data_IF_849596606575
#
_entry.id   IF_849596606575
#
_cell.length_a   1.000
_cell.length_b   1.000
_cell.length_c   1.000
_cell.angle_alpha   90.00
_cell.angle_beta   90.00
_cell.angle_gamma   90.00
#
_symmetry.space_group_name_H-M   'P 1'
#
loop_
_entity.id
_entity.type
_entity.pdbx_description
1 polymer ?
#
# COMPACT_ATOMS: atom_id res chain seq x y z
N UNK A 1 3.09 76.26 30.08
CA UNK A 1 3.11 75.31 30.77
C UNK A 1 3.01 74.78 29.42
N UNK A 2 4.39 73.29 29.62
CA UNK A 2 5.30 73.30 30.01
C UNK A 2 6.01 72.12 29.32
N UNK A 3 7.28 71.99 29.00
CA UNK A 3 8.98 72.89 29.48
C UNK A 3 9.60 72.11 28.63
N UNK A 4 10.34 72.77 27.75
CA UNK A 4 11.44 73.12 27.58
C UNK A 4 12.52 72.13 28.00
N UNK A 5 13.51 71.54 27.46
CA UNK A 5 15.13 71.72 27.24
C UNK A 5 15.44 70.24 27.53
N UNK A 6 16.63 70.14 25.85
CA UNK A 6 17.68 70.76 25.75
C UNK A 6 18.57 69.42 25.25
N UNK A 7 19.06 69.18 24.20
CA UNK A 7 20.19 69.61 23.63
C UNK A 7 21.83 69.19 23.68
N UNK A 8 22.11 68.13 22.69
CA UNK A 8 23.10 68.13 22.55
C UNK A 8 23.17 67.28 21.27
N UNK A 9 23.90 68.00 19.61
CA UNK A 9 24.61 68.01 18.79
C UNK A 9 26.22 67.28 19.47
N UNK A 10 26.75 66.72 19.30
CA UNK A 10 27.54 66.17 17.39
C UNK A 10 27.26 65.42 16.52
N UNK A 11 27.78 65.44 15.12
CA UNK A 11 29.08 65.06 14.38
C UNK A 11 28.67 63.80 14.12
N UNK A 12 28.28 63.38 12.84
CA UNK A 12 29.33 62.99 11.33
C UNK A 12 29.54 61.44 11.73
N UNK A 13 29.03 60.42 11.08
CA UNK A 13 29.84 59.39 10.61
C UNK A 13 28.63 58.53 9.49
N UNK A 14 29.18 59.39 8.12
CA UNK A 14 28.96 58.38 6.61
C UNK A 14 29.12 56.71 7.44
N UNK A 15 27.92 56.33 7.37
CA UNK A 15 27.95 55.05 6.81
C UNK A 15 26.52 54.46 5.92
N UNK A 16 26.69 54.97 4.90
CA UNK A 16 25.75 54.36 3.71
C UNK A 16 24.83 53.05 3.78
N UNK A 17 23.81 53.40 4.74
CA UNK A 17 23.06 52.38 4.56
C UNK A 17 22.60 52.09 2.75
N UNK A 18 23.39 50.82 2.48
CA UNK A 18 23.30 50.54 1.36
C UNK A 18 22.08 50.08 0.62
N UNK A 19 21.28 50.80 -0.27
CA UNK A 19 20.10 50.44 -0.19
C UNK A 19 20.26 48.70 -0.75
N UNK A 20 19.42 47.36 0.09
CA UNK A 20 19.10 45.72 -0.75
C UNK A 20 19.31 46.08 -2.16
N UNK A 21 19.94 45.95 -2.65
CA UNK A 21 20.00 45.84 -4.33
C UNK A 21 18.59 44.72 -4.16
N UNK A 22 17.41 46.16 -5.17
CA UNK A 22 16.64 45.53 -5.22
C UNK A 22 16.38 44.45 -6.57
N UNK A 23 16.19 43.37 -6.39
CA UNK A 23 16.48 42.25 -7.35
C UNK A 23 15.60 41.98 -8.00
N UNK A 24 17.14 42.81 -9.41
CA UNK A 24 15.88 43.48 -10.90
C UNK A 24 16.26 42.20 -11.46
N UNK A 25 14.83 41.67 -11.98
CA UNK A 25 14.94 40.31 -12.27
C UNK A 25 14.76 40.51 -14.10
N UNK A 26 15.87 40.26 -14.59
CA UNK A 26 16.50 40.67 -16.15
C UNK A 26 15.48 39.81 -17.22
N UNK A 27 15.48 40.34 -18.16
CA UNK A 27 14.48 39.85 -19.24
C UNK A 27 14.57 38.08 -19.19
N UNK A 28 15.91 37.93 -19.57
CA UNK A 28 16.67 36.67 -19.13
C UNK A 28 15.86 35.81 -18.31
N UNK A 29 15.56 36.01 -17.16
CA UNK A 29 15.38 35.40 -15.85
C UNK A 29 13.81 35.11 -15.88
N UNK A 30 13.57 36.46 -16.65
CA UNK A 30 12.07 36.35 -16.74
C UNK A 30 11.52 35.52 -17.86
N UNK A 31 12.70 35.15 -18.79
CA UNK A 31 11.95 34.28 -19.71
C UNK A 31 12.50 32.95 -19.29
N UNK A 32 13.20 32.56 -18.55
CA UNK A 32 13.79 31.35 -17.44
C UNK A 32 13.09 31.05 -16.66
N UNK A 33 12.38 31.56 -15.78
CA UNK A 33 11.14 31.49 -15.14
C UNK A 33 9.77 31.34 -16.02
N UNK A 34 9.48 31.35 -16.88
CA UNK A 34 8.45 31.53 -17.73
C UNK A 34 8.37 30.06 -18.18
N UNK A 35 9.63 29.97 -18.63
CA UNK A 35 9.73 28.61 -19.20
C UNK A 35 9.62 27.15 -18.30
N UNK A 36 10.42 27.24 -16.98
CA UNK A 36 10.20 27.10 -16.40
C UNK A 36 8.80 26.42 -15.39
N UNK A 37 7.98 27.77 -15.47
CA UNK A 37 6.22 27.42 -14.96
C UNK A 37 6.04 26.33 -16.02
N UNK A 38 5.82 27.01 -17.49
CA UNK A 38 5.50 25.81 -18.85
C UNK A 38 5.86 24.45 -18.64
N UNK A 39 7.14 24.69 -18.40
CA UNK A 39 7.48 23.02 -18.26
C UNK A 39 6.30 22.45 -16.65
N UNK A 40 7.14 22.65 -15.78
CA UNK A 40 6.28 22.50 -14.46
C UNK A 40 4.64 22.55 -14.76
N UNK A 41 4.05 22.99 -15.50
CA UNK A 41 2.45 22.84 -15.89
C UNK A 41 2.57 21.45 -16.98
N UNK A 42 3.70 21.22 -17.58
CA UNK A 42 3.41 20.40 -18.50
C UNK A 42 3.37 19.19 -17.58
N UNK A 43 4.91 19.36 -17.09
CA UNK A 43 4.60 17.67 -15.73
C UNK A 43 3.62 17.68 -15.16
N UNK A 44 3.05 18.87 -14.49
CA UNK A 44 1.76 18.69 -13.49
C UNK A 44 0.40 18.02 -14.19
N UNK A 45 0.51 18.49 -15.45
CA UNK A 45 -0.47 18.00 -16.41
C UNK A 45 -0.55 16.01 -17.05
N UNK A 46 1.00 15.85 -16.70
CA UNK A 46 1.39 14.32 -17.81
C UNK A 46 0.96 14.24 -15.92
N UNK A 47 2.00 14.46 -15.21
CA UNK A 47 1.41 13.16 -13.30
C UNK A 47 0.59 13.18 -13.71
N UNK A 48 -0.75 14.14 -13.44
CA UNK A 48 -2.33 13.97 -13.40
C UNK A 48 -2.90 12.86 -14.05
N UNK A 49 -2.85 13.26 -15.38
CA UNK A 49 -2.89 12.52 -16.33
C UNK A 49 -3.06 10.79 -16.01
N UNK A 50 -1.47 10.88 -15.95
CA UNK A 50 -0.73 9.30 -15.05
C UNK A 50 -2.17 8.87 -13.40
N UNK A 51 -2.21 9.67 -12.87
CA UNK A 51 -3.15 9.61 -11.75
C UNK A 51 -4.60 9.19 -11.99
N UNK A 52 -4.83 9.42 -13.06
CA UNK A 52 -6.43 9.36 -13.41
C UNK A 52 -6.40 8.45 -14.75
N UNK A 53 -5.20 7.96 -15.38
CA UNK A 53 -5.48 6.61 -16.16
C UNK A 53 -5.62 5.33 -15.43
N UNK A 54 -6.61 4.75 -15.85
CA UNK A 54 -6.58 3.28 -15.51
C UNK A 54 -5.31 2.18 -15.59
N UNK A 55 -4.45 2.50 -16.36
CA UNK A 55 -3.38 1.94 -16.47
C UNK A 55 -1.98 2.17 -15.17
N UNK A 56 -2.40 3.26 -14.54
CA UNK A 56 -1.58 3.40 -13.33
C UNK A 56 -2.04 2.71 -12.10
N UNK A 57 -3.62 2.93 -12.32
CA UNK A 57 -4.17 2.33 -11.39
C UNK A 57 -4.04 0.77 -11.29
N UNK A 58 -3.62 0.08 -12.21
CA UNK A 58 -3.68 -1.25 -12.40
C UNK A 58 -2.32 -1.92 -11.91
N UNK A 59 -1.19 -1.08 -12.26
CA UNK A 59 0.30 -1.22 -12.22
C UNK A 59 0.63 -0.78 -10.38
N UNK A 60 -0.41 0.14 -9.57
CA UNK A 60 0.28 0.49 -8.46
C UNK A 60 -0.25 -0.33 -7.54
N UNK A 61 0.60 -1.09 -7.09
CA UNK A 61 0.75 -2.76 -5.94
C UNK A 61 0.19 -1.66 -4.99
N UNK A 62 0.60 -0.56 -4.42
CA UNK A 62 0.89 0.18 -2.86
C UNK A 62 -0.30 1.21 -3.36
N UNK A 63 -1.82 0.94 -3.48
CA UNK A 63 -2.89 2.49 -3.78
C UNK A 63 -2.26 3.24 -2.21
N UNK A 64 -2.39 4.57 -2.65
CA UNK A 64 -2.42 5.52 -1.61
C UNK A 64 -4.31 5.64 -1.41
N UNK A 65 -4.12 4.58 -0.13
CA UNK A 65 -5.17 4.55 0.16
C UNK A 65 -5.38 5.62 0.89
N UNK A 66 -7.32 5.94 1.05
CA UNK A 66 -7.54 6.96 1.73
C UNK A 66 -7.20 7.87 2.99
N UNK A 67 -5.68 7.58 3.53
CA UNK A 67 -4.84 7.88 4.47
C UNK A 67 -4.29 9.17 3.90
N UNK A 68 -3.85 9.79 2.61
CA UNK A 68 -3.34 10.22 1.61
C UNK A 68 -4.67 11.23 0.89
N UNK A 69 -5.51 12.09 1.91
CA UNK A 69 -6.52 12.79 1.18
C UNK A 69 -5.43 14.30 0.68
N UNK A 70 -5.55 14.19 -0.70
CA UNK A 70 -4.59 15.35 -1.45
C UNK A 70 -5.60 16.82 -1.18
N UNK A 71 -4.67 17.58 -0.79
CA UNK A 71 -5.65 18.89 -0.85
C UNK A 71 -6.61 19.08 -1.46
N UNK A 72 -8.10 19.70 -0.84
CA UNK A 72 -9.09 19.71 -2.11
C UNK A 72 -8.53 20.14 -3.48
N UNK A 73 -8.03 20.90 -3.91
CA UNK A 73 -7.89 21.34 -4.90
C UNK A 73 -7.18 20.23 -6.09
N UNK A 74 -6.68 19.12 -5.49
CA UNK A 74 -6.09 17.96 -5.98
C UNK A 74 -6.88 16.75 -5.74
N UNK A 75 -8.27 16.69 -5.38
CA UNK A 75 -9.20 15.80 -5.06
C UNK A 75 -9.66 15.15 -6.47
N UNK A 76 -9.58 14.15 -5.98
CA UNK A 76 -10.79 13.10 -7.42
C UNK A 76 -11.95 13.71 -7.52
N UNK A 77 -12.69 13.55 -8.36
CA UNK A 77 -14.56 14.07 -7.79
C UNK A 77 -14.66 12.38 -7.59
N UNK A 78 -16.13 12.42 -6.51
CA UNK A 78 -16.82 11.64 -6.16
C UNK A 78 -16.66 10.40 -7.00
N UNK A 79 -17.47 10.76 -8.27
CA UNK A 79 -17.92 10.08 -9.51
C UNK A 79 -16.42 9.09 -9.69
N UNK A 80 -14.50 10.26 -10.02
CA UNK A 80 -13.84 9.47 -10.46
C UNK A 80 -13.03 8.48 -9.06
N UNK A 81 -13.22 9.10 -7.76
CA UNK A 81 -12.92 8.26 -6.89
C UNK A 81 -13.82 6.55 -6.68
N UNK A 82 -15.01 6.87 -6.91
CA UNK A 82 -16.00 5.51 -7.31
C UNK A 82 -15.11 4.86 -8.45
N UNK A 83 -15.24 5.48 -9.93
CA UNK A 83 -14.88 4.83 -10.57
C UNK A 83 -13.39 3.77 -10.49
N UNK A 84 -12.27 4.66 -9.36
CA UNK A 84 -11.11 4.08 -9.11
C UNK A 84 -11.41 3.05 -8.37
N UNK A 85 -12.44 2.92 -7.39
CA UNK A 85 -12.30 1.96 -6.74
C UNK A 85 -13.21 0.35 -7.44
N UNK A 86 -14.57 0.85 -8.01
CA UNK A 86 -14.80 0.14 -8.81
C UNK A 86 -13.94 -0.98 -9.60
N UNK A 87 -13.05 -0.17 -10.39
CA UNK A 87 -11.74 -0.85 -11.06
C UNK A 87 -10.94 -1.62 -10.84
N UNK A 88 -10.65 -1.02 -9.18
CA UNK A 88 -9.66 -2.00 -8.36
C UNK A 88 -10.46 -3.21 -7.54
N UNK A 89 -11.60 -3.13 -7.12
CA UNK A 89 -12.31 -4.30 -7.00
C UNK A 89 -12.31 -5.36 -8.32
N UNK A 90 -12.64 -5.23 -9.45
CA UNK A 90 -12.75 -5.83 -10.51
C UNK A 90 -11.44 -6.35 -10.82
N UNK A 91 -10.39 -5.41 -10.68
CA UNK A 91 -8.93 -6.28 -11.04
C UNK A 91 -7.96 -6.59 -9.87
N UNK A 92 -9.16 -6.98 -8.74
CA UNK A 92 -8.50 -7.32 -7.47
C UNK A 92 -8.55 -8.86 -7.32
N UNK A 93 -7.48 -9.42 -6.80
CA UNK A 93 -7.49 -10.83 -6.66
C UNK A 93 -8.53 -11.73 -5.74
N UNK A 94 -9.19 -10.86 -5.18
CA UNK A 94 -10.31 -11.61 -4.59
C UNK A 94 -11.54 -11.41 -5.32
N UNK A 95 -11.96 -10.85 -6.42
CA UNK A 95 -12.35 -10.87 -7.30
C UNK A 95 -12.45 -11.64 -8.60
N UNK A 96 -11.61 -12.23 -8.50
CA UNK A 96 -10.97 -13.50 -9.45
C UNK A 96 -11.26 -14.72 -9.11
N UNK A 97 -10.84 -14.88 -7.76
CA UNK A 97 -10.82 -15.88 -6.78
C UNK A 97 -12.24 -16.09 -6.55
N UNK A 98 -13.36 -15.02 -6.60
CA UNK A 98 -15.02 -15.44 -6.61
C UNK A 98 -15.38 -16.12 -8.15
N UNK A 99 -14.70 -15.54 -9.26
CA UNK A 99 -14.75 -15.76 -10.58
C UNK A 99 -14.37 -17.16 -10.87
N UNK A 100 -13.33 -18.03 -10.32
CA UNK A 100 -13.23 -19.31 -10.31
C UNK A 100 -14.32 -20.24 -9.64
N UNK A 101 -14.89 -19.70 -8.67
CA UNK A 101 -16.20 -20.09 -8.21
C UNK A 101 -17.62 -19.73 -8.90
N UNK A 102 -17.60 -18.79 -9.69
CA UNK A 102 -19.15 -18.56 -10.54
C UNK A 102 -19.14 -19.55 -11.88
N UNK A 103 -20.64 -19.96 -11.17
CA UNK A 103 -21.40 -21.18 -12.04
C UNK A 103 -21.37 -21.05 -13.59
N UNK A 104 -21.17 -20.19 -14.47
CA UNK A 104 -21.10 -19.96 -15.71
C UNK A 104 -19.52 -20.50 -15.96
N UNK A 105 -18.49 -20.16 -15.70
CA UNK A 105 -17.13 -20.30 -16.07
C UNK A 105 -17.25 -21.67 -15.22
N UNK A 106 -17.19 -22.86 -14.11
CA UNK A 106 -17.57 -23.62 -13.95
C UNK A 106 -18.26 -24.62 -14.86
N UNK A 107 -19.35 -24.23 -15.76
CA UNK A 107 -19.77 -25.26 -16.89
C UNK A 107 -19.50 -24.86 -18.18
N UNK A 108 -18.36 -23.87 -18.18
CA UNK A 108 -17.51 -24.13 -19.35
C UNK A 108 -16.27 -24.42 -18.98
N UNK A 109 -15.90 -24.90 -18.17
CA UNK A 109 -14.82 -26.21 -17.51
C UNK A 109 -15.43 -27.33 -17.30
N UNK A 110 -16.21 -27.78 -17.04
CA UNK A 110 -17.01 -29.31 -16.94
C UNK A 110 -17.56 -29.54 -18.41
N UNK A 111 -17.71 -28.86 -18.84
CA UNK A 111 -18.42 -29.04 -20.51
C UNK A 111 -17.23 -28.93 -21.44
N UNK A 112 -15.75 -28.27 -21.63
CA UNK A 112 -15.08 -28.57 -21.37
C UNK A 112 -14.12 -29.94 -21.28
N UNK A 113 -13.97 -30.78 -20.55
CA UNK A 113 -13.71 -31.71 -19.71
C UNK A 113 -15.00 -32.76 -20.44
N UNK A 114 -16.15 -32.74 -20.49
CA UNK A 114 -17.11 -33.61 -21.20
C UNK A 114 -16.97 -33.66 -22.81
N UNK A 115 -16.43 -32.54 -23.48
CA UNK A 115 -16.07 -32.55 -24.64
C UNK A 115 -14.68 -32.98 -25.20
N UNK A 116 -13.78 -32.74 -23.98
CA UNK A 116 -12.74 -33.76 -24.04
C UNK A 116 -12.74 -35.11 -24.08
N UNK A 117 -13.69 -36.25 -23.12
CA UNK A 117 -13.55 -37.33 -23.40
C UNK A 117 -14.83 -37.89 -24.35
N UNK A 118 -15.77 -37.10 -25.52
CA UNK A 118 -16.13 -37.02 -26.28
C UNK A 118 -15.51 -36.74 -27.24
N UNK A 119 -14.48 -36.03 -27.24
CA UNK A 119 -13.45 -36.14 -28.79
C UNK A 119 -12.57 -37.35 -28.23
N UNK A 120 -12.00 -37.37 -27.27
CA UNK A 120 -11.21 -38.88 -27.24
C UNK A 120 -11.40 -40.51 -27.23
N UNK A 121 -12.80 -40.72 -27.50
CA UNK A 121 -13.86 -41.46 -28.12
C UNK A 121 -14.31 -41.22 -29.22
N UNK A 122 -12.97 -41.80 -30.74
CA UNK A 122 -13.42 -42.03 -31.70
C UNK A 122 -15.15 -42.48 -32.38
N UNK A 123 -15.22 -43.44 -31.75
CA UNK A 123 -17.06 -44.06 -32.34
C UNK A 123 -18.07 -43.24 -31.72
N UNK A 124 -17.63 -42.47 -30.85
CA UNK A 124 -18.45 -41.27 -30.00
C UNK A 124 -18.91 -40.04 -31.01
N UNK A 125 -17.71 -40.02 -32.20
CA UNK A 125 -18.13 -38.97 -33.11
C UNK A 125 -18.83 -39.01 -34.44
N UNK A 126 -19.93 -38.97 -33.57
CA UNK A 126 -21.27 -38.76 -34.49
C UNK A 126 -21.88 -37.61 -35.48
N UNK A 127 -20.98 -37.13 -35.52
CA UNK A 127 -21.11 -35.96 -36.51
C UNK A 127 -19.90 -35.00 -36.86
N UNK A 128 -19.64 -34.69 -37.98
CA UNK A 128 -18.54 -34.19 -38.40
C UNK A 128 -18.51 -32.23 -38.13
N UNK A 129 -19.80 -31.95 -37.83
CA UNK A 129 -20.61 -30.81 -38.09
C UNK A 129 -20.20 -30.20 -36.17
N UNK A 130 -20.08 -31.18 -35.44
CA UNK A 130 -20.06 -31.25 -34.00
C UNK A 130 -18.95 -30.68 -33.11
N UNK A 131 -17.56 -31.65 -34.19
CA UNK A 131 -16.32 -31.54 -33.58
C UNK A 131 -15.80 -30.11 -33.50
N UNK A 132 -15.88 -29.40 -34.48
CA UNK A 132 -15.52 -28.05 -34.04
C UNK A 132 -16.40 -26.97 -33.08
N UNK A 133 -17.39 -26.92 -33.01
CA UNK A 133 -17.51 -26.36 -31.67
C UNK A 133 -17.00 -26.95 -30.52
N UNK A 134 -16.78 -28.27 -30.54
CA UNK A 134 -16.36 -28.62 -29.24
C UNK A 134 -14.90 -28.53 -28.82
N UNK A 135 -14.17 -28.53 -29.84
CA UNK A 135 -13.36 -27.81 -29.87
C UNK A 135 -12.75 -26.49 -28.68
N UNK A 136 -13.60 -25.47 -29.57
CA UNK A 136 -13.35 -24.39 -29.25
C UNK A 136 -13.79 -24.88 -27.16
N UNK A 137 -15.02 -25.60 -26.80
CA UNK A 137 -15.27 -25.94 -25.49
C UNK A 137 -14.12 -26.52 -24.96
N UNK A 138 -13.48 -27.10 -25.61
CA UNK A 138 -12.09 -27.75 -24.99
C UNK A 138 -10.81 -27.06 -24.42
N UNK A 139 -10.68 -25.80 -25.64
CA UNK A 139 -9.59 -25.05 -25.67
C UNK A 139 -10.17 -23.78 -24.68
N UNK A 140 -11.57 -23.33 -24.18
CA UNK A 140 -12.09 -22.64 -23.03
C UNK A 140 -11.84 -23.68 -21.52
N UNK A 141 -12.25 -24.55 -21.60
CA UNK A 141 -11.71 -25.22 -20.91
C UNK A 141 -9.77 -25.33 -20.12
N UNK A 142 -9.55 -25.78 -20.98
CA UNK A 142 -7.73 -25.85 -20.73
C UNK A 142 -7.71 -24.65 -19.96
N UNK A 143 -7.70 -23.44 -20.75
CA UNK A 143 -7.76 -21.92 -20.84
C UNK A 143 -7.62 -21.67 -18.85
N UNK A 144 -9.52 -21.96 -18.50
CA UNK A 144 -9.82 -22.51 -16.96
C UNK A 144 -8.85 -22.52 -16.45
N UNK A 145 -9.09 -24.30 -16.64
CA UNK A 145 -7.31 -25.18 -15.62
C UNK A 145 -6.34 -24.52 -15.85
N UNK A 146 -5.64 -23.73 -16.51
CA UNK A 146 -4.60 -22.95 -16.51
C UNK A 146 -4.26 -21.68 -15.74
N UNK A 147 -5.75 -20.99 -15.41
CA UNK A 147 -6.41 -20.00 -14.91
C UNK A 147 -6.32 -20.30 -13.78
N UNK A 148 -6.87 -21.66 -13.00
CA UNK A 148 -6.88 -22.01 -12.22
C UNK A 148 -5.79 -22.31 -11.28
N UNK A 149 -4.75 -23.16 -11.64
CA UNK A 149 -3.25 -23.11 -11.58
C UNK A 149 -2.88 -22.17 -11.09
N UNK A 150 -2.64 -21.27 -12.19
CA UNK A 150 -2.05 -20.06 -12.12
C UNK A 150 -1.94 -18.88 -11.28
N UNK A 151 -3.46 -19.03 -11.06
CA UNK A 151 -4.07 -18.44 -9.15
C UNK A 151 -3.68 -18.94 -8.05
N UNK A 152 -3.76 -20.56 -7.75
CA UNK A 152 -2.96 -21.08 -7.17
C UNK A 152 -1.62 -21.36 -6.45
N UNK A 153 -0.80 -20.93 -7.18
CA UNK A 153 0.60 -20.45 -7.74
C UNK A 153 0.93 -19.34 -7.39
N UNK A 154 0.26 -18.43 -7.77
CA UNK A 154 0.85 -16.91 -8.27
C UNK A 154 0.39 -15.85 -7.07
N UNK A 155 -0.95 -16.17 -6.25
CA UNK A 155 -1.82 -15.68 -5.82
C UNK A 155 -1.06 -15.88 -4.00
N UNK A 156 -0.98 -13.88 -3.49
CA UNK A 156 -0.23 -13.96 -2.27
C UNK A 156 -0.77 -14.97 -1.45
N UNK A 157 0.46 -15.59 -0.63
CA UNK A 157 0.07 -16.74 0.34
C UNK A 157 -1.00 -16.07 1.75
N UNK A 158 -1.18 -15.50 2.09
CA UNK A 158 -1.78 -14.36 3.55
C UNK A 158 -3.20 -14.40 2.70
N UNK A 159 -3.28 -13.66 1.61
CA UNK A 159 -4.65 -13.60 1.07
C UNK A 159 -5.32 -14.81 0.53
N UNK A 160 -4.90 -15.53 -0.03
CA UNK A 160 -4.98 -17.25 -0.28
C UNK A 160 -6.08 -17.95 0.83
N UNK A 161 -4.96 -17.52 1.57
CA UNK A 161 -5.35 -18.13 2.93
C UNK A 161 -6.70 -17.86 3.61
N UNK A 162 -6.68 -16.39 3.42
CA UNK A 162 -8.31 -15.87 4.22
C UNK A 162 -9.32 -15.49 2.93
N UNK A 163 -8.85 -16.12 1.85
CA UNK A 163 -9.89 -16.11 0.69
C UNK A 163 -10.49 -17.67 1.14
N UNK A 164 -9.62 -18.46 1.69
CA UNK A 164 -9.98 -20.30 1.74
C UNK A 164 -11.11 -20.15 3.18
N UNK A 165 -11.30 -19.17 3.65
CA UNK A 165 -12.47 -18.89 4.17
C UNK A 165 -12.58 -20.09 5.51
N UNK A 166 -11.83 -21.01 5.69
CA UNK A 166 -11.73 -21.93 7.19
C UNK A 166 -11.53 -20.95 8.52
N UNK A 167 -12.99 -21.03 9.30
CA UNK A 167 -12.96 -20.56 10.86
C UNK A 167 -12.70 -21.72 11.22
N UNK A 168 -11.36 -22.49 11.25
CA UNK A 168 -11.20 -23.59 12.03
C UNK A 168 -10.48 -23.39 13.21
N UNK A 169 -10.31 -24.06 14.44
CA UNK A 169 -9.45 -24.01 15.29
C UNK A 169 -8.05 -23.78 14.50
N UNK A 170 -7.21 -22.27 14.75
CA UNK A 170 -5.89 -22.58 14.32
C UNK A 170 -4.91 -22.92 15.23
N UNK A 171 -5.07 -22.98 16.49
CA UNK A 171 -3.66 -23.80 17.81
C UNK A 171 -3.05 -22.67 18.05
N UNK A 172 -1.67 -22.79 18.79
CA UNK A 172 -0.47 -22.20 18.85
C UNK A 172 0.07 -21.93 17.53
N UNK A 173 0.27 -23.08 16.61
CA UNK A 173 1.77 -22.93 15.45
C UNK A 173 0.39 -22.37 13.90
N UNK A 174 -0.43 -22.43 14.29
CA UNK A 174 -1.54 -21.43 13.34
C UNK A 174 -1.69 -20.41 13.49
N UNK A 175 -1.57 -19.68 14.47
CA UNK A 175 -1.46 -18.24 15.08
C UNK A 175 0.01 -17.71 14.81
N UNK A 176 1.31 -18.54 14.91
CA UNK A 176 2.46 -18.23 14.80
C UNK A 176 2.57 -18.12 13.29
N UNK A 177 2.37 -19.00 12.49
CA UNK A 177 2.27 -19.15 11.08
C UNK A 177 1.68 -18.10 10.32
N UNK A 178 0.34 -17.42 11.16
CA UNK A 178 -0.31 -16.49 10.55
C UNK A 178 0.46 -15.08 10.78
N UNK A 179 1.16 -14.76 12.37
CA UNK A 179 2.05 -13.71 12.58
C UNK A 179 2.93 -13.61 11.57
N UNK A 180 4.16 -14.70 11.25
CA UNK A 180 5.37 -15.00 10.24
C UNK A 180 4.44 -14.48 8.88
N UNK A 181 3.67 -14.68 8.86
CA UNK A 181 2.69 -14.10 7.33
C UNK A 181 2.80 -12.73 7.01
N UNK A 182 1.99 -12.27 7.98
CA UNK A 182 2.05 -10.84 8.52
C UNK A 182 3.17 -9.89 8.63
N UNK A 183 4.17 -10.81 9.10
CA UNK A 183 5.58 -10.07 9.31
C UNK A 183 6.36 -10.10 8.16
N UNK A 184 5.78 -10.63 7.42
CA UNK A 184 6.38 -11.26 6.01
C UNK A 184 6.20 -10.27 5.20
N UNK A 185 4.64 -9.61 5.63
CA UNK A 185 4.47 -8.27 4.57
C UNK A 185 4.57 -7.10 4.97
N UNK A 186 5.03 -7.11 6.03
CA UNK A 186 5.20 -5.79 6.84
C UNK A 186 6.87 -5.81 6.54
N UNK A 187 7.20 -6.07 6.02
CA UNK A 187 8.80 -6.39 5.77
C UNK A 187 8.91 -6.05 4.88
N UNK A 188 7.87 -6.17 3.60
CA UNK A 188 8.12 -5.39 2.13
C UNK A 188 7.58 -3.96 2.33
N UNK A 189 6.95 -3.28 3.73
CA UNK A 189 6.87 -1.81 3.46
C UNK A 189 7.89 -1.51 4.72
N UNK A 190 8.74 -2.33 5.22
CA UNK A 190 10.11 -1.79 5.83
C UNK A 190 10.98 -1.37 4.66
N UNK A 191 11.86 -0.02 4.67
CA UNK A 191 12.79 0.75 3.79
C UNK A 191 13.65 1.28 4.62
N UNK A 192 14.96 1.63 3.91
CA UNK A 192 16.50 2.25 3.99
C UNK A 192 16.09 3.67 3.22
N UNK A 193 16.20 4.37 4.20
CA UNK A 193 16.30 6.01 3.82
C UNK A 193 17.50 6.37 3.63
N UNK A 194 18.46 7.20 2.96
CA UNK A 194 19.23 8.06 3.28
C UNK A 194 18.85 9.26 3.92
N UNK A 195 20.30 9.81 4.21
CA UNK A 195 20.19 11.08 4.85
C UNK A 195 20.45 11.96 3.99
N UNK A 196 19.79 12.86 3.40
CA UNK A 196 20.37 14.16 2.62
C UNK A 196 20.71 15.45 3.27
N UNK A 197 22.04 15.42 3.21
CA UNK A 197 23.24 16.02 3.91
C UNK A 197 22.67 17.67 3.19
N UNK A 198 22.62 18.17 1.99
CA UNK A 198 22.33 19.36 1.68
C UNK A 198 21.01 19.81 1.89
N UNK A 199 19.87 19.08 2.01
CA UNK A 199 18.79 19.59 2.47
C UNK A 199 18.98 19.65 4.31
N UNK A 200 20.05 18.77 4.68
CA UNK A 200 20.57 19.14 6.27
C UNK A 200 20.58 20.29 6.80
N UNK A 201 21.80 20.78 5.55
CA UNK A 201 22.78 21.86 6.20
C UNK A 201 22.22 23.05 6.04
N UNK A 202 20.74 23.45 5.88
CA UNK A 202 19.37 24.25 6.25
C UNK A 202 19.82 24.25 7.65
N UNK A 203 19.76 23.61 8.41
CA UNK A 203 20.05 23.11 10.78
C UNK A 203 21.00 22.84 10.59
N UNK A 204 22.77 22.96 10.55
CA UNK A 204 23.19 22.17 11.02
C UNK A 204 23.80 22.01 12.25
N UNK A 205 23.04 22.64 12.97
CA UNK A 205 23.45 22.39 14.92
C UNK A 205 22.37 21.48 14.55
N UNK A 206 21.56 20.84 14.15
CA UNK A 206 20.80 19.63 14.52
C UNK A 206 22.18 18.16 14.60
N UNK A 207 21.99 17.91 16.21
CA UNK A 207 22.74 16.67 16.26
C UNK A 207 22.69 15.42 15.18
N UNK A 208 21.66 15.48 14.73
CA UNK A 208 21.35 14.32 13.65
C UNK A 208 22.28 14.82 12.26
N UNK A 209 22.47 16.16 12.24
CA UNK A 209 23.50 16.45 10.92
C UNK A 209 24.76 16.30 11.09
N UNK A 210 25.03 16.32 12.62
CA UNK A 210 26.70 16.02 12.90
C UNK A 210 27.03 14.95 12.85
N UNK A 211 25.98 14.03 13.45
CA UNK A 211 26.49 12.62 13.12
C UNK A 211 25.81 11.86 11.39
N UNK A 212 25.30 12.40 10.77
CA UNK A 212 25.25 12.24 9.25
C UNK A 212 26.81 12.66 8.43
N UNK A 213 27.30 13.54 9.08
CA UNK A 213 28.67 14.00 8.32
C UNK A 213 29.50 13.28 9.17
N UNK A 214 29.89 13.09 10.35
CA UNK A 214 30.84 11.94 10.92
C UNK A 214 30.79 11.31 10.34
N UNK A 215 29.26 10.38 10.11
CA UNK A 215 29.67 9.02 8.94
C UNK A 215 29.72 9.17 7.74
N UNK A 216 29.51 10.56 7.07
CA UNK A 216 30.38 10.85 5.87
C UNK A 216 31.81 10.84 5.54
N UNK A 217 32.23 11.26 7.02
CA UNK A 217 33.60 11.49 6.49
C UNK A 217 34.66 10.08 7.02
N UNK A 218 33.97 9.25 7.37
CA UNK A 218 34.11 7.49 7.90
C UNK A 218 33.89 6.83 6.13
N UNK A 219 33.64 7.85 5.25
CA UNK A 219 33.42 7.25 4.12
C UNK A 219 32.15 5.81 3.44
N UNK A 220 31.07 6.37 4.63
CA UNK A 220 29.79 5.50 4.28
C UNK A 220 28.80 6.74 4.70
N UNK A 221 27.51 6.51 3.86
CA UNK A 221 26.34 6.86 3.44
C UNK A 221 25.87 6.69 4.99
N UNK A 222 24.90 7.86 5.52
CA UNK A 222 24.06 7.92 6.65
C UNK A 222 23.25 7.41 6.18
N UNK A 223 22.11 6.77 6.52
CA UNK A 223 21.01 6.51 6.23
C UNK A 223 19.83 6.21 8.00
N UNK A 224 18.92 6.29 7.32
CA UNK A 224 17.74 5.50 8.46
C UNK A 224 17.29 4.13 7.81
N UNK A 225 16.80 3.20 8.97
CA UNK A 225 16.17 1.82 8.35
C UNK A 225 15.14 2.17 9.31
N UNK A 226 13.25 1.52 8.46
CA UNK A 226 12.17 1.42 9.43
C UNK A 226 11.02 2.05 8.79
N UNK A 227 10.22 1.89 9.34
CA UNK A 227 8.64 1.84 8.20
C UNK A 227 8.89 3.84 8.24
N UNK A 228 8.84 3.83 6.93
CA UNK A 228 8.22 5.11 6.10
C UNK A 228 6.68 5.77 6.89
N UNK A 229 6.70 7.05 6.10
CA UNK A 229 4.98 7.62 7.29
C UNK A 229 4.55 6.79 6.33
N UNK A 230 4.26 6.50 5.46
CA UNK A 230 3.93 5.85 4.65
C UNK A 230 3.31 4.59 5.12
N UNK A 231 3.78 3.62 5.38
CA UNK A 231 3.74 1.92 5.86
C UNK A 231 3.25 2.33 7.20
N UNK A 232 3.54 3.60 8.25
CA UNK A 232 3.64 3.75 9.44
C UNK A 232 1.26 4.00 9.48
N UNK A 233 1.28 4.37 8.46
CA UNK A 233 -0.29 5.36 8.49
C UNK A 233 -0.73 3.76 8.11
N UNK A 234 -0.25 3.20 7.47
CA UNK A 234 -0.90 1.98 6.87
C UNK A 234 -1.55 0.78 7.86
N UNK A 235 -0.13 1.07 8.59
CA UNK A 235 0.05 0.42 10.01
C UNK A 235 -1.22 0.93 11.06
N UNK A 236 -1.26 1.98 11.11
CA UNK A 236 -2.15 2.41 11.70
C UNK A 236 -3.89 2.23 11.77
N UNK A 237 -3.18 2.67 10.54
CA UNK A 237 -5.29 2.34 9.78
C UNK A 237 -5.51 0.83 9.59
N UNK A 238 -4.92 -0.36 9.67
CA UNK A 238 -5.37 -1.66 10.21
C UNK A 238 -5.32 -1.43 11.58
N UNK A 239 -4.31 -0.86 12.56
CA UNK A 239 -5.14 -1.07 13.74
C UNK A 239 -6.36 -0.46 14.26
N UNK A 240 -6.69 0.85 13.64
CA UNK A 240 -7.94 1.20 13.97
C UNK A 240 -9.04 0.24 13.53
N UNK A 241 -8.61 -0.42 12.40
CA UNK A 241 -10.11 -1.03 12.03
C UNK A 241 -10.30 -2.30 12.46
N UNK A 242 -8.87 -2.91 13.11
CA UNK A 242 -8.74 -3.87 14.12
C UNK A 242 -9.66 -3.67 15.39
N UNK A 243 -9.19 -2.40 16.10
CA UNK A 243 -10.02 -2.34 16.91
C UNK A 243 -11.62 -2.06 16.95
N UNK A 244 -12.23 -1.55 15.95
CA UNK A 244 -13.59 -1.56 15.30
C UNK A 244 -14.00 -2.80 15.12
N UNK A 245 -13.26 -3.79 14.84
CA UNK A 245 -13.84 -5.13 14.35
C UNK A 245 -13.90 -6.20 15.72
N UNK A 246 -12.77 -6.11 16.35
CA UNK A 246 -12.56 -6.57 17.70
C UNK A 246 -13.53 -6.02 18.92
N UNK A 247 -13.99 -4.67 19.00
CA UNK A 247 -14.20 -3.67 20.17
C UNK A 247 -13.22 -4.01 21.09
N UNK A 248 -12.12 -4.07 21.16
CA UNK A 248 -10.76 -3.67 21.30
C UNK A 248 -10.05 -2.02 22.14
N UNK A 249 -10.06 -1.36 22.68
CA UNK A 249 -9.48 -0.33 22.85
C UNK A 249 -7.78 -0.25 22.75
N UNK A 250 -7.66 0.84 21.61
CA UNK A 250 -6.40 1.04 21.44
C UNK A 250 -6.23 2.21 22.11
N UNK A 251 -4.82 2.33 22.57
CA UNK A 251 -4.38 3.77 23.50
C UNK A 251 -3.20 4.14 21.92
N UNK A 252 -2.92 5.49 22.16
CA UNK A 252 -1.61 6.08 22.15
C UNK A 252 -1.15 6.20 23.18
N UNK A 253 0.19 6.34 23.03
CA UNK A 253 1.31 7.10 24.27
C UNK A 253 2.46 7.78 23.15
N UNK A 254 2.14 9.23 23.69
CA UNK A 254 3.06 9.77 23.00
C UNK A 254 4.40 9.85 23.93
N UNK A 255 5.05 10.88 23.81
CA UNK A 255 6.45 12.02 24.75
C UNK A 255 6.56 11.53 25.81
N UNK A 256 5.47 11.75 26.63
CA UNK A 256 5.86 11.13 28.58
C UNK A 256 4.83 9.93 28.47
N UNK A 257 5.34 9.59 29.67
CA UNK A 257 4.72 7.98 29.89
C UNK A 257 3.74 8.15 30.93
N UNK A 258 2.78 7.84 30.85
CA UNK A 258 1.13 7.73 31.58
C UNK A 258 0.52 8.41 30.68
N UNK A 259 0.80 9.31 29.70
CA UNK A 259 -0.40 10.20 28.92
C UNK A 259 -0.70 9.06 27.80
N UNK A 260 -2.05 8.84 28.25
CA UNK A 260 -2.73 8.35 27.02
C UNK A 260 -4.05 8.90 26.35
N UNK A 261 -3.91 8.87 24.71
CA UNK A 261 -4.67 9.56 24.09
C UNK A 261 -5.61 8.08 23.17
N UNK A 262 -6.90 8.37 23.04
CA UNK A 262 -7.42 7.43 22.26
C UNK A 262 -6.84 7.46 21.16
N UNK A 263 -6.83 6.32 20.46
CA UNK A 263 -6.02 5.94 19.13
C UNK A 263 -6.69 6.77 17.95
N UNK A 264 -5.96 7.53 17.59
CA UNK A 264 -6.37 7.93 16.49
C UNK A 264 -5.51 7.94 14.98
N UNK A 265 -5.51 7.65 13.94
CA UNK A 265 -4.31 7.24 13.00
C UNK A 265 -4.31 8.77 12.46
N UNK A 266 -3.13 9.39 12.47
CA UNK A 266 -2.37 10.81 12.72
C UNK A 266 -1.35 10.92 11.25
N UNK A 267 -2.29 11.86 10.35
CA UNK A 267 -1.51 12.36 9.34
C UNK A 267 0.19 13.42 9.48
N UNK A 268 0.53 12.87 8.76
CA UNK A 268 2.38 13.45 8.94
C UNK A 268 2.76 13.69 7.83
N UNK A 269 2.90 15.10 7.51
CA UNK A 269 3.95 15.52 6.15
C UNK A 269 5.35 14.95 6.33
N UNK A 270 5.50 14.17 5.18
CA UNK A 270 6.81 13.38 5.16
C UNK A 270 8.05 14.83 4.55
N UNK A 271 9.09 15.43 5.31
CA UNK A 271 10.34 16.38 5.32
C UNK A 271 11.27 15.33 4.74
N UNK A 272 11.69 15.69 4.21
CA UNK A 272 12.99 15.00 3.14
C UNK A 272 13.65 13.98 4.26
N UNK A 273 14.14 14.52 5.74
CA UNK A 273 15.06 13.99 6.62
C UNK A 273 14.45 14.07 7.53
N UNK A 274 12.76 13.30 7.30
CA UNK A 274 12.23 12.59 8.59
C UNK A 274 13.12 11.14 9.08
N UNK A 275 13.08 11.13 10.37
CA UNK A 275 13.47 9.54 10.49
C UNK A 275 12.75 8.68 10.44
N UNK A 276 13.07 7.66 9.83
CA UNK A 276 12.16 6.58 9.78
C UNK A 276 11.63 6.06 11.51
N UNK A 277 10.63 4.97 11.48
CA UNK A 277 9.47 4.86 12.43
C UNK A 277 10.05 3.09 12.89
N UNK A 278 9.92 2.86 14.04
CA UNK A 278 9.68 1.38 14.89
C UNK A 278 8.04 2.01 15.13
N UNK A 279 7.46 0.57 15.48
CA UNK A 279 6.18 0.25 16.33
C UNK A 279 6.80 -0.73 17.57
N UNK A 280 5.93 0.29 17.99
CA UNK A 280 5.86 -0.99 19.62
C UNK A 280 4.69 -1.15 20.19
N UNK A 281 3.74 -2.24 20.15
CA UNK A 281 2.58 -2.33 20.51
C UNK A 281 2.73 -2.75 21.85
N UNK A 282 2.20 -2.35 23.00
CA UNK A 282 2.09 -2.93 24.51
C UNK A 282 0.19 -3.35 25.11
N UNK A 283 0.78 -3.98 26.17
CA UNK A 283 -1.09 -4.16 26.76
C UNK A 283 -0.30 -3.38 27.94
N UNK A 284 -1.28 -2.84 28.22
CA UNK A 284 -1.70 -1.86 29.53
C UNK A 284 -2.07 -2.96 30.89
N UNK A 285 -1.17 -2.58 31.76
CA UNK A 285 -0.81 -3.38 33.16
C UNK A 285 -1.65 -2.62 33.75
N UNK A 286 -1.94 -3.20 35.02
CA UNK A 286 -3.22 -2.94 35.99
C UNK A 286 -2.58 -1.69 36.70
N UNK A 287 -1.55 -1.60 37.09
CA UNK A 287 -0.39 -0.33 37.83
C UNK A 287 -0.85 0.97 36.45
N UNK A 288 -0.17 0.61 35.36
CA UNK A 288 -0.37 1.86 33.91
C UNK A 288 -1.86 2.39 34.05
N UNK A 289 -2.99 1.78 34.45
CA UNK A 289 -4.67 1.92 33.71
C UNK A 289 -4.42 2.78 35.11
N UNK A 290 -4.33 2.45 36.33
CA UNK A 290 -4.42 3.17 37.45
C UNK A 290 -3.81 4.32 37.64
N UNK A 291 -2.78 4.68 37.21
CA UNK A 291 -1.86 5.93 37.07
C UNK A 291 -2.59 6.65 35.88
N UNK A 292 -3.12 5.95 34.75
CA UNK A 292 -3.42 6.78 33.81
C UNK A 292 -5.03 7.48 33.94
N UNK A 293 -5.68 6.48 34.75
CA UNK A 293 -6.92 6.68 34.90
C UNK A 293 -7.73 6.70 33.76
N UNK A 294 -7.34 6.28 32.87
CA UNK A 294 -7.81 5.77 31.57
C UNK A 294 -7.68 4.33 31.30
N UNK A 295 -8.24 4.07 30.42
CA UNK A 295 -8.53 2.48 30.08
C UNK A 295 -8.72 1.49 31.13
N UNK A 296 -8.40 0.29 30.70
CA UNK A 296 -8.96 -0.88 31.50
C UNK A 296 -7.21 -2.27 31.02
N UNK A 297 -6.84 -2.85 32.16
CA UNK A 297 -5.90 -3.77 32.34
C UNK A 297 -6.59 -4.55 30.49
N UNK A 298 -5.41 -5.10 30.13
CA UNK A 298 -5.71 -5.98 28.52
C UNK A 298 -5.94 -4.75 27.44
N UNK A 299 -5.92 -3.38 27.32
CA UNK A 299 -5.91 -2.66 26.22
C UNK A 299 -4.96 -2.43 26.12
N UNK A 300 -4.32 -1.95 24.43
CA UNK A 300 -3.54 -2.40 23.72
C UNK A 300 -2.91 -0.79 23.54
N UNK A 301 -1.33 -0.95 23.94
CA UNK A 301 -1.04 0.55 23.56
C UNK A 301 0.05 0.52 22.40
N UNK A 302 0.19 1.52 21.69
CA UNK A 302 0.66 2.03 20.17
C UNK A 302 1.86 3.08 20.98
N UNK A 303 3.27 2.81 20.88
CA UNK A 303 4.06 3.91 20.54
C UNK A 303 4.91 3.87 19.39
N UNK A 304 4.93 5.24 18.92
CA UNK A 304 5.97 5.08 17.82
C UNK A 304 7.37 5.74 18.43
N UNK A 305 8.54 5.02 17.67
CA UNK A 305 9.89 5.50 17.96
C UNK A 305 10.64 5.90 16.73
N UNK A 306 11.05 7.07 16.80
CA UNK A 306 12.24 7.53 15.16
C UNK A 306 13.26 7.16 15.26
N UNK A 307 13.67 6.40 14.69
CA UNK A 307 14.94 5.64 14.25
C UNK A 307 15.94 7.07 14.11
N UNK A 308 17.70 6.06 15.06
CA UNK A 308 18.64 6.93 14.96
C UNK A 308 19.47 6.81 13.34
N UNK A 309 20.05 7.68 13.49
CA UNK A 309 20.70 7.64 12.11
C UNK A 309 22.06 6.89 11.94
N UNK A 310 22.14 5.65 11.14
CA UNK A 310 23.43 4.48 11.03
C UNK A 310 24.06 4.59 9.63
N UNK A 311 24.61 3.61 9.79
CA UNK A 311 25.58 3.12 8.44
C UNK A 311 24.91 2.42 8.02
N UNK A 312 24.69 3.05 6.20
CA UNK A 312 23.66 2.21 5.36
C UNK A 312 24.56 0.53 5.34
N UNK A 313 25.55 0.26 5.62
CA UNK A 313 26.02 -0.78 5.26
C UNK A 313 25.84 -1.95 6.52
N UNK A 314 25.73 -1.32 7.95
CA UNK A 314 24.90 -2.18 9.16
C UNK A 314 23.65 -2.25 9.10
N UNK A 315 23.09 -1.57 8.21
CA UNK A 315 21.48 -1.61 8.00
C UNK A 315 21.01 -3.16 7.52
N UNK A 316 19.61 -3.97 7.92
CA UNK A 316 19.24 -5.29 7.62
C UNK A 316 19.47 -5.15 6.08
N UNK A 317 19.42 -6.05 5.20
CA UNK A 317 18.19 -5.92 3.65
C UNK A 317 17.08 -6.74 4.25
N UNK A 318 16.12 -6.55 3.15
CA UNK A 318 15.01 -6.88 3.74
C UNK A 318 15.06 -8.41 3.71
N UNK A 319 15.82 -9.01 2.65
CA UNK A 319 16.22 -10.32 3.30
C UNK A 319 16.73 -11.25 4.18
N UNK A 320 17.55 -10.39 5.24
CA UNK A 320 17.97 -10.69 6.60
C UNK A 320 17.43 -9.50 7.69
N UNK A 321 16.17 -9.21 7.41
CA UNK A 321 15.45 -8.29 8.27
C UNK A 321 14.43 -9.34 9.26
N UNK A 322 14.53 -8.96 10.44
CA UNK A 322 14.04 -9.31 11.42
C UNK A 322 12.80 -8.13 11.83
N UNK A 323 11.66 -8.56 11.33
CA UNK A 323 10.33 -7.71 11.41
C UNK A 323 10.06 -7.34 13.25
N UNK A 324 10.29 -8.17 14.20
CA UNK A 324 9.65 -8.02 15.56
C UNK A 324 11.13 -6.71 16.29
N UNK A 325 12.03 -7.03 15.74
CA UNK A 325 13.27 -5.67 15.65
C UNK A 325 12.36 -3.92 15.60
N UNK A 326 11.50 -4.29 14.73
CA UNK A 326 11.33 -2.84 14.32
C UNK A 326 9.81 -2.66 14.78
N UNK A 327 8.98 -3.46 14.65
CA UNK A 327 7.82 -3.73 15.20
C UNK A 327 7.27 -4.71 16.14
N UNK A 328 7.51 -4.13 17.25
CA UNK A 328 7.86 -5.12 18.77
C UNK A 328 5.99 -5.15 19.03
N UNK A 329 5.54 -6.45 19.70
CA UNK A 329 4.44 -6.75 20.12
C UNK A 329 3.33 -6.99 19.39
N UNK A 330 3.73 -7.08 17.71
CA UNK A 330 2.56 -7.30 17.29
C UNK A 330 1.72 -8.89 17.76
N UNK A 331 2.62 -9.54 18.24
CA UNK A 331 2.26 -10.81 18.95
C UNK A 331 0.86 -10.68 19.83
N UNK A 332 0.51 -9.74 20.43
CA UNK A 332 -0.70 -9.40 21.11
C UNK A 332 -2.05 -9.33 20.58
N UNK A 333 -1.84 -9.38 19.44
CA UNK A 333 -2.70 -9.25 18.46
C UNK A 333 -3.05 -10.80 17.94
N UNK A 334 -1.97 -11.05 17.85
CA UNK A 334 -2.18 -12.99 17.90
C UNK A 334 -2.51 -13.78 19.08
N UNK A 335 -2.82 -13.29 20.33
CA UNK A 335 -3.48 -13.97 21.72
C UNK A 335 -4.54 -14.95 21.44
N UNK A 336 -5.34 -14.51 20.68
CA UNK A 336 -6.76 -15.60 20.18
C UNK A 336 -7.05 -15.24 18.88
N UNK A 337 -7.44 -16.67 18.56
CA UNK A 337 -7.49 -17.50 17.25
C UNK A 337 -8.93 -16.52 16.18
N UNK A 338 -9.64 -15.86 16.93
CA UNK A 338 -10.44 -14.46 16.19
C UNK A 338 -9.37 -13.56 15.89
N UNK A 339 -9.29 -12.94 17.08
CA UNK A 339 -8.13 -11.65 16.99
C UNK A 339 -7.12 -12.21 15.69
N UNK A 340 -6.58 -13.14 15.81
CA UNK A 340 -5.18 -13.20 14.31
C UNK A 340 -6.06 -13.42 13.57
N UNK A 341 -7.33 -14.35 13.64
CA UNK A 341 -7.91 -14.27 11.80
C UNK A 341 -8.34 -12.71 11.55
N UNK A 342 -9.12 -11.91 12.26
CA UNK A 342 -9.55 -10.58 11.99
C UNK A 342 -8.59 -9.56 11.79
N UNK A 343 -7.22 -9.75 12.55
CA UNK A 343 -5.74 -8.78 12.04
C UNK A 343 -5.52 -9.34 10.49
N UNK A 344 -4.97 -10.95 10.20
CA UNK A 344 -4.85 -11.28 9.43
C UNK A 344 -5.66 -10.76 8.74
N UNK A 345 -6.69 -11.14 7.99
CA UNK A 345 -7.76 -10.60 6.95
C UNK A 345 -7.64 -8.95 6.98
N UNK A 346 -7.66 -8.24 7.60
CA UNK A 346 -7.11 -7.21 7.08
C UNK A 346 -5.75 -7.00 6.60
N UNK A 347 -4.74 -7.27 7.09
CA UNK A 347 -3.50 -7.07 6.49
C UNK A 347 -3.38 -7.77 4.87
N UNK A 348 -4.58 -9.22 4.87
CA UNK A 348 -4.72 -9.82 3.54
C UNK A 348 -4.64 -8.93 2.65
N UNK A 349 -6.16 -7.91 3.09
CA UNK A 349 -6.31 -6.85 1.78
C UNK A 349 -5.51 -6.41 1.04
N UNK A 350 -4.50 -6.02 1.87
CA UNK A 350 -3.24 -5.44 1.13
C UNK A 350 -2.57 -5.48 -0.22
N UNK A 351 -2.82 -7.00 -0.30
CA UNK A 351 -2.12 -8.10 -1.25
C UNK A 351 -3.23 -8.28 -2.29
N UNK A 352 -4.58 -7.36 -2.52
CA UNK A 352 -5.78 -8.01 -3.15
C UNK A 352 -4.84 -7.26 -4.85
N UNK A 353 -4.01 -6.27 -4.69
CA UNK A 353 -3.56 -5.38 -5.96
C UNK A 353 -1.45 -6.15 -5.93
N UNK A 354 -1.18 -6.65 -5.12
CA UNK A 354 -0.10 -6.57 -5.80
C UNK A 354 0.19 -8.05 -6.94
N UNK A 355 1.33 -8.22 -7.84
CA UNK A 355 1.82 -8.89 -8.77
C UNK A 355 1.26 -8.62 -9.89
N UNK A 356 0.78 -7.25 -10.08
CA UNK A 356 -0.02 -6.56 -11.78
C UNK A 356 0.70 -7.49 -12.49
N UNK A 357 1.60 -8.11 -13.05
CA UNK A 357 1.64 -8.96 -14.17
C UNK A 357 1.30 -10.30 -13.95
N UNK A 358 1.07 -10.74 -12.67
CA UNK A 358 0.66 -11.77 -12.54
C UNK A 358 -0.99 -12.33 -12.80
N UNK A 359 -1.54 -10.87 -12.27
CA UNK A 359 -3.13 -10.24 -12.71
C UNK A 359 -3.33 -10.47 -13.94
N UNK A 360 -2.26 -9.60 -14.84
CA UNK A 360 -2.87 -9.38 -16.39
C UNK A 360 -2.99 -10.25 -16.70
N UNK A 361 -1.52 -11.77 -16.68
CA UNK A 361 -1.94 -13.29 -17.16
C UNK A 361 -3.41 -14.08 -16.76
N UNK A 362 -3.20 -14.10 -15.28
CA UNK A 362 -4.73 -14.48 -14.92
C UNK A 362 -5.76 -14.07 -15.41
N UNK A 363 -6.14 -12.60 -15.74
CA UNK A 363 -7.18 -11.89 -16.64
C UNK A 363 -7.47 -12.02 -17.87
N UNK A 364 -6.34 -12.38 -18.57
CA UNK A 364 -6.02 -12.96 -19.81
C UNK A 364 -6.80 -14.52 -19.93
N UNK A 365 -6.20 -15.25 -19.08
CA UNK A 365 -6.48 -17.04 -19.48
C UNK A 365 -8.30 -16.57 -18.90
N UNK A 366 -8.45 -15.82 -18.19
CA UNK A 366 -10.34 -16.11 -18.03
C UNK A 366 -10.79 -15.32 -18.84
N UNK A 367 -10.30 -14.26 -19.29
CA UNK A 367 -10.93 -13.72 -21.09
C UNK A 367 -10.67 -14.26 -21.79
N UNK A 368 -9.50 -15.19 -22.38
CA UNK A 368 -9.42 -16.10 -23.50
C UNK A 368 -10.50 -17.03 -23.34
N UNK A 369 -10.60 -18.05 -21.80
CA UNK A 369 -11.49 -18.80 -21.82
C UNK A 369 -12.90 -18.26 -21.88
N UNK A 370 -13.20 -17.22 -21.38
CA UNK A 370 -14.63 -17.12 -21.83
C UNK A 370 -15.21 -16.29 -23.39
N UNK A 371 -14.32 -16.09 -23.96
CA UNK A 371 -14.03 -16.08 -25.08
C UNK A 371 -14.41 -16.93 -26.31
N UNK A 372 -13.58 -18.09 -25.83
CA UNK A 372 -13.99 -19.29 -26.24
C UNK A 372 -15.12 -20.06 -25.98
N UNK A 373 -15.35 -19.84 -24.66
CA UNK A 373 -17.05 -20.02 -24.60
C UNK A 373 -18.35 -19.92 -24.88
N UNK A 374 -18.02 -18.29 -25.38
CA UNK A 374 -18.66 -17.42 -26.12
C UNK A 374 -18.92 -17.72 -27.43
N UNK A 375 -17.66 -17.97 -28.25
CA UNK A 375 -17.28 -18.57 -29.66
C UNK A 375 -17.59 -20.13 -29.78
N UNK A 376 -17.96 -20.68 -28.85
CA UNK A 376 -18.81 -22.25 -28.94
C UNK A 376 -20.52 -22.00 -28.64
N UNK A 377 -20.55 -21.17 -28.35
CA UNK A 377 -22.35 -20.78 -28.38
C UNK A 377 -22.63 -20.02 -29.53
N UNK A 378 -21.96 -19.39 -29.78
CA UNK A 378 -22.36 -19.03 -31.14
C UNK A 378 -22.27 -19.99 -32.77
N UNK A 379 -21.26 -20.53 -32.66
CA UNK A 379 -21.06 -22.00 -33.25
C UNK A 379 -22.71 -22.74 -33.10
N UNK A 380 -23.01 -23.14 -32.15
CA UNK A 380 -24.31 -23.66 -31.25
C UNK A 380 -25.44 -23.25 -32.35
N UNK A 381 -24.92 -21.78 -31.91
CA UNK A 381 -26.78 -20.82 -32.09
C UNK A 381 -26.59 -20.96 -33.73
N UNK A 382 -25.76 -21.08 -34.82
CA UNK A 382 -25.51 -21.39 -35.98
C UNK A 382 -25.99 -22.49 -36.87
N UNK A 383 -25.51 -23.49 -35.75
CA UNK A 383 -25.93 -25.09 -36.32
C UNK A 383 -27.89 -24.96 -35.67
N UNK A 384 -28.39 -24.86 -34.89
CA UNK A 384 -29.47 -24.80 -34.68
C UNK A 384 -30.46 -24.01 -35.19
N UNK A 385 -30.37 -22.79 -35.88
CA UNK A 385 -30.98 -21.55 -36.46
C UNK A 385 -29.88 -20.99 -37.21
N UNK A 386 -30.18 -22.01 -38.58
CA UNK A 386 -29.62 -21.19 -39.59
C UNK A 386 -30.31 -20.64 -40.40
N UNK A 387 -31.56 -19.57 -39.95
CA UNK A 387 -32.39 -19.29 -40.78
C UNK A 387 -32.30 -17.74 -40.13
N UNK A 388 -32.00 -17.65 -38.94
CA UNK A 388 -32.08 -16.34 -38.00
C UNK A 388 -30.48 -15.66 -37.93
N UNK A 389 -29.72 -16.02 -38.85
CA UNK A 389 -28.31 -15.57 -38.00
C UNK A 389 -27.61 -15.39 -39.91
#
# INVERSE_FOLDING_TARGET
MSAENQLTEPENQNDSIKPKKAFVLTDEMRRRIAESEKEHRRYKRRERRFEFSRISWFWDEFPNEELYRPPLAERRNTRQEMAYHRFRQMMSWSFWSRMKSGAGIKLAAVGGLVAAFIQAAPPLKGAEAAVGPLSWLLVGGGFYLLAVIWFEWKCPVLLKRTLAGKEEYLGIEGRRWLLALVEDELRRWWSVKPYDLDVGGIKPESYKHRLALDITRHGEIPAYGGFSEFASARIEYALREYAKLTSTAIWREEFKPNEFQKFMPVHRMCPRNMPLRNLHLSVMNESEAEMAKVGKEGDLVVRWFDNSLDFQSRLPTPRNLVVSAYAEGFIYLFRTDASALTFTRIVAQWQNTMRPLCRLTLIGLFLASGGCFLWFVFLQLKILLPNLL
#
